data_IF_387916489847
#
_entry.id   IF_387916489847
#
_cell.length_a   1.000
_cell.length_b   1.000
_cell.length_c   1.000
_cell.angle_alpha   90.00
_cell.angle_beta   90.00
_cell.angle_gamma   90.00
#
_symmetry.space_group_name_H-M   'P 1'
#
loop_
_entity.id
_entity.type
_entity.pdbx_description
1 polymer ?
#
# COMPACT_ATOMS: atom_id res chain seq x y z
N UNK A 1 8.58 1.34 34.23
CA UNK A 1 7.45 1.03 33.07
C UNK A 1 6.50 0.00 33.49
N UNK A 2 5.07 1.16 33.15
CA UNK A 2 3.96 0.27 34.07
C UNK A 2 3.26 -0.44 32.59
N UNK A 3 2.38 -1.79 32.75
CA UNK A 3 2.11 -2.48 31.50
C UNK A 3 1.22 -1.63 30.53
N UNK A 4 0.46 -0.64 31.33
CA UNK A 4 -0.15 0.13 30.74
C UNK A 4 0.43 1.20 30.06
N UNK A 5 1.61 1.71 30.15
CA UNK A 5 1.97 2.68 29.37
C UNK A 5 2.65 1.79 28.00
N UNK A 6 2.91 0.86 28.52
CA UNK A 6 3.82 -0.18 26.99
C UNK A 6 2.56 -0.30 25.88
N UNK A 7 1.18 -0.62 26.35
CA UNK A 7 -0.09 -0.95 25.59
C UNK A 7 -0.17 0.49 25.22
N UNK A 8 -0.18 1.85 25.87
CA UNK A 8 -0.75 3.02 25.08
C UNK A 8 0.48 3.12 24.01
N UNK A 9 1.77 2.92 24.13
CA UNK A 9 2.88 3.41 23.30
C UNK A 9 2.51 2.33 22.09
N UNK A 10 2.37 1.08 22.09
CA UNK A 10 1.92 0.43 20.87
C UNK A 10 0.94 0.36 20.28
N UNK A 11 -0.55 0.99 20.93
CA UNK A 11 -1.52 1.54 20.18
C UNK A 11 -1.23 3.12 19.80
N UNK A 12 -0.46 3.56 20.11
CA UNK A 12 -0.04 4.79 19.96
C UNK A 12 0.78 4.50 18.47
N UNK A 13 1.58 3.84 18.17
CA UNK A 13 2.48 3.00 17.41
C UNK A 13 1.71 2.59 16.02
N UNK A 14 0.56 1.44 16.82
CA UNK A 14 -0.58 1.38 15.88
C UNK A 14 -0.90 2.08 15.25
N UNK A 15 -1.52 3.01 15.55
CA UNK A 15 -2.67 4.48 15.11
C UNK A 15 -1.77 5.15 14.37
N UNK A 16 -0.50 5.08 14.50
CA UNK A 16 0.42 6.27 13.59
C UNK A 16 0.62 5.33 12.69
N UNK A 17 0.92 3.90 12.81
CA UNK A 17 1.32 3.03 11.61
C UNK A 17 -0.03 2.75 10.99
N UNK A 18 -1.08 2.99 10.99
CA UNK A 18 -2.39 2.56 10.50
C UNK A 18 -2.85 3.60 10.23
N UNK A 19 -2.02 4.76 9.82
CA UNK A 19 -2.69 6.06 9.47
C UNK A 19 -4.13 5.76 8.46
N UNK A 20 -4.90 6.68 8.70
CA UNK A 20 -6.13 6.57 7.04
C UNK A 20 -5.04 6.57 6.12
N UNK A 21 -4.12 7.26 5.75
CA UNK A 21 -3.43 7.72 4.66
C UNK A 21 -2.51 6.47 4.17
N UNK A 22 -1.65 5.63 4.97
CA UNK A 22 -1.26 4.33 4.67
C UNK A 22 -2.25 3.27 3.98
N UNK A 23 -3.29 3.36 5.03
CA UNK A 23 -4.50 2.03 4.36
C UNK A 23 -5.08 2.48 3.00
N UNK A 24 -5.34 4.21 3.14
CA UNK A 24 -5.94 4.34 1.43
C UNK A 24 -4.63 4.40 -0.12
N UNK A 25 -3.01 4.16 0.85
CA UNK A 25 -2.48 3.63 -0.17
C UNK A 25 -2.54 2.46 -0.79
N UNK A 26 -2.37 1.48 -0.16
CA UNK A 26 -2.64 0.16 -0.09
C UNK A 26 -3.59 0.15 -0.87
N UNK A 27 -5.18 0.60 -0.28
CA UNK A 27 -6.30 0.52 -1.07
C UNK A 27 -6.56 0.83 -2.47
N UNK A 28 -5.75 1.89 -3.35
CA UNK A 28 -5.56 2.05 -4.52
C UNK A 28 -4.80 1.51 -5.07
N UNK A 29 -3.50 1.04 -4.66
CA UNK A 29 -2.42 0.59 -5.04
C UNK A 29 -3.44 -1.56 -5.57
N UNK A 30 -4.02 -1.32 -4.59
CA UNK A 30 -4.77 -2.92 -4.59
C UNK A 30 -5.81 -2.79 -5.44
N UNK A 31 -6.85 -1.97 -5.51
CA UNK A 31 -7.92 -2.00 -6.62
C UNK A 31 -7.52 -1.72 -7.89
N UNK A 32 -6.62 -0.64 -8.15
CA UNK A 32 -6.06 -0.44 -9.27
C UNK A 32 -6.02 -1.80 -9.92
N UNK A 33 -4.35 -2.78 -9.29
CA UNK A 33 -4.28 -4.11 -9.88
C UNK A 33 -5.25 -5.04 -10.02
N UNK A 34 -6.25 -5.06 -9.12
CA UNK A 34 -7.45 -6.02 -9.16
C UNK A 34 -8.26 -5.31 -10.26
N UNK A 35 -8.30 -4.27 -10.88
CA UNK A 35 -9.04 -3.69 -11.99
C UNK A 35 -7.78 -4.04 -13.17
N UNK A 36 -6.64 -4.36 -13.03
CA UNK A 36 -5.60 -4.72 -13.72
C UNK A 36 -6.60 -6.00 -14.11
N UNK A 37 -6.99 -7.18 -14.03
CA UNK A 37 -8.09 -8.16 -14.86
C UNK A 37 -8.84 -7.92 -16.12
N UNK A 38 -9.53 -6.91 -15.76
CA UNK A 38 -10.54 -6.03 -16.82
C UNK A 38 -9.33 -5.68 -18.29
N UNK A 39 -8.61 -5.11 -17.11
CA UNK A 39 -7.46 -3.76 -18.70
C UNK A 39 -6.04 -4.36 -18.41
N UNK A 40 -5.43 -5.02 -19.32
CA UNK A 40 -3.98 -4.60 -18.80
C UNK A 40 -2.89 -3.84 -18.45
N UNK A 41 -3.24 -2.81 -19.23
CA UNK A 41 -2.49 -1.55 -18.99
C UNK A 41 -2.52 -0.91 -17.08
N UNK A 42 -3.80 -1.59 -16.65
CA UNK A 42 -4.46 -1.33 -15.36
C UNK A 42 -3.42 -1.60 -13.90
N UNK A 43 -2.95 -2.89 -14.77
CA UNK A 43 -1.73 -3.89 -13.88
C UNK A 43 -0.52 -2.94 -13.10
N UNK A 44 0.15 -2.29 -14.35
CA UNK A 44 0.90 -1.26 -13.73
C UNK A 44 0.81 0.28 -13.22
N UNK A 45 -0.85 0.24 -13.36
CA UNK A 45 -1.66 1.31 -13.11
C UNK A 45 -1.15 1.50 -11.67
N UNK A 46 -1.42 0.62 -10.70
CA UNK A 46 -1.48 0.21 -9.40
C UNK A 46 -0.02 1.43 -8.45
N UNK A 47 1.02 -0.30 -9.31
CA UNK A 47 2.39 0.77 -9.08
C UNK A 47 2.51 1.84 -9.62
N UNK A 48 2.17 2.62 -10.49
CA UNK A 48 2.67 3.61 -11.12
C UNK A 48 1.91 4.90 -10.05
N UNK A 49 0.65 4.37 -9.86
CA UNK A 49 -0.06 6.01 -8.68
C UNK A 49 0.75 5.88 -7.41
N UNK A 50 1.22 4.61 -7.16
CA UNK A 50 2.26 4.11 -5.62
C UNK A 50 3.48 5.34 -5.71
N UNK A 51 4.00 5.20 -6.98
CA UNK A 51 5.19 5.92 -7.58
C UNK A 51 4.81 7.09 -7.39
N UNK A 52 4.25 7.78 -8.00
CA UNK A 52 3.95 8.82 -8.26
C UNK A 52 3.14 10.04 -7.26
N UNK A 53 2.86 8.91 -5.89
CA UNK A 53 2.33 9.94 -4.37
C UNK A 53 3.44 9.75 -3.95
N UNK A 54 4.50 9.27 -3.63
CA UNK A 54 5.63 9.01 -3.11
C UNK A 54 6.29 9.80 -3.41
N UNK A 55 6.52 10.26 -5.14
CA UNK A 55 7.35 11.31 -5.27
C UNK A 55 6.77 12.75 -5.03
N UNK A 56 5.01 12.72 -5.06
CA UNK A 56 4.77 13.94 -4.51
C UNK A 56 4.69 14.19 -3.12
N UNK A 57 5.24 13.15 -2.22
CA UNK A 57 5.34 13.16 -1.04
C UNK A 57 7.04 13.87 -0.77
N UNK A 58 7.48 13.04 -1.06
CA UNK A 58 8.90 13.59 -1.08
C UNK A 58 8.88 14.84 -1.84
N UNK A 59 8.77 15.74 -2.61
CA UNK A 59 8.69 16.58 -3.12
C UNK A 59 8.23 17.75 -2.16
N UNK A 60 7.23 17.46 -1.68
CA UNK A 60 5.66 18.49 -0.38
C UNK A 60 7.21 18.40 0.87
N UNK A 61 7.60 17.06 1.60
CA UNK A 61 7.71 16.61 2.55
C UNK A 61 9.13 16.21 2.99
N UNK A 62 9.96 16.65 1.96
CA UNK A 62 11.43 16.44 1.62
C UNK A 62 11.84 15.11 2.31
N UNK A 63 10.96 14.01 3.14
CA UNK A 63 11.02 13.05 3.61
C UNK A 63 10.60 11.33 2.77
N UNK A 64 11.43 10.64 3.02
CA UNK A 64 10.77 9.36 1.87
C UNK A 64 10.47 8.77 3.06
N UNK A 65 8.65 8.14 3.17
CA UNK A 65 8.34 7.85 3.96
C UNK A 65 8.64 5.96 3.62
N UNK A 66 9.32 5.17 3.64
CA UNK A 66 9.58 4.12 3.40
C UNK A 66 7.97 3.26 3.66
N UNK A 67 7.48 3.31 4.56
CA UNK A 67 6.43 2.60 4.95
C UNK A 67 5.00 2.87 3.77
N UNK A 68 4.61 4.07 3.47
CA UNK A 68 4.04 4.05 2.04
C UNK A 68 4.04 3.25 1.08
N UNK A 69 5.73 3.41 0.89
CA UNK A 69 5.75 2.45 -0.56
C UNK A 69 5.35 1.17 0.01
N UNK A 70 6.25 0.52 0.97
CA UNK A 70 5.94 -0.94 1.12
C UNK A 70 4.71 -1.22 1.04
N UNK A 71 3.74 -0.81 1.58
CA UNK A 71 2.09 -0.92 2.05
C UNK A 71 1.44 -0.98 0.33
N UNK A 72 1.75 0.06 -0.42
CA UNK A 72 1.85 -0.03 -1.73
C UNK A 72 2.09 -0.91 -2.82
N UNK A 73 3.29 -1.73 -2.31
CA UNK A 73 3.81 -2.71 -3.27
C UNK A 73 3.12 -4.01 -2.46
N UNK A 74 2.59 -3.90 -1.58
CA UNK A 74 1.80 -4.94 -0.82
C UNK A 74 0.52 -5.19 -0.96
N UNK A 75 0.25 -4.13 -1.27
CA UNK A 75 -0.96 -4.09 -2.01
C UNK A 75 -1.35 -4.86 -3.42
N UNK A 76 -0.28 -4.48 -4.51
CA UNK A 76 -0.25 -4.81 -5.55
C UNK A 76 0.29 -6.61 -5.68
N UNK A 77 1.28 -7.04 -4.74
CA UNK A 77 1.41 -8.24 -4.72
C UNK A 77 0.59 -9.08 -4.36
N UNK A 78 -0.47 -8.91 -3.36
CA UNK A 78 -1.22 -9.33 -3.00
C UNK A 78 -2.51 -9.66 -3.97
N UNK A 79 -2.98 -8.54 -4.39
CA UNK A 79 -3.73 -8.47 -6.24
C UNK A 79 -3.66 -9.32 -7.30
N UNK A 80 -2.01 -9.29 -7.33
CA UNK A 80 -1.39 -9.81 -8.30
C UNK A 80 -1.41 -11.31 -8.01
N UNK A 81 -1.28 -12.16 -6.63
CA UNK A 81 -0.76 -13.28 -6.07
C UNK A 81 -2.62 -13.80 -6.27
N UNK A 82 -3.72 -13.10 -5.75
CA UNK A 82 -5.16 -13.26 -5.86
C UNK A 82 -5.22 -13.81 -7.41
N UNK A 83 -5.08 -12.83 -8.79
CA UNK A 83 -5.47 -13.13 -9.95
C UNK A 83 -4.75 -14.27 -10.49
N UNK A 84 -3.40 -14.42 -9.95
CA UNK A 84 -2.58 -15.51 -10.10
C UNK A 84 -3.62 -16.82 -9.62
N UNK A 85 -3.92 -17.02 -8.61
CA UNK A 85 -4.28 -18.11 -7.71
C UNK A 85 -5.65 -18.16 -8.59
N UNK A 86 -6.42 -17.51 -8.57
CA UNK A 86 -7.28 -17.96 -9.59
C UNK A 86 -7.77 -17.96 -11.21
N UNK A 87 -6.30 -18.42 -11.16
CA UNK A 87 -6.24 -18.96 -12.78
C UNK A 87 -6.16 -17.50 -13.88
N UNK A 88 -6.12 -16.47 -13.83
CA UNK A 88 -6.50 -15.45 -14.42
C UNK A 88 -5.30 -14.70 -15.43
N UNK A 89 -4.03 -14.62 -14.87
CA UNK A 89 -3.40 -14.70 -14.92
C UNK A 89 -2.04 -15.78 -15.10
N UNK A 90 -1.90 -16.57 -16.71
CA UNK A 90 -0.88 -17.81 -16.89
C UNK A 90 0.41 -16.70 -17.27
N UNK A 91 1.76 -16.90 -16.38
CA UNK A 91 2.67 -16.95 -16.67
C UNK A 91 3.23 -18.18 -17.36
#
# INVERSE_FOLDING_TARGET
MSRLESYKNAELAILRFFRWDLQLHFFWGFALTLLGQYWAPLYGAGLAVTLVKEALDLWSKKCWCWGDFWCGIAGCRAAFLHSYLQGYIRV
#
